data_IF_112800166984
#
_entry.id   IF_112800166984
#
_cell.length_a   1.000
_cell.length_b   1.000
_cell.length_c   1.000
_cell.angle_alpha   90.00
_cell.angle_beta   90.00
_cell.angle_gamma   90.00
#
_symmetry.space_group_name_H-M   'P 1'
#
loop_
_entity.id
_entity.type
_entity.pdbx_description
1 polymer ?
#
# COMPACT_ATOMS: atom_id res chain seq x y z
N UNK A 1 -111.64 59.26 -59.84
CA UNK A 1 -110.85 58.33 -59.09
C UNK A 1 -109.52 58.44 -58.94
N UNK A 2 -108.79 58.92 -57.98
CA UNK A 2 -107.07 58.96 -58.32
C UNK A 2 -106.54 57.17 -58.07
N UNK A 3 -106.34 56.42 -58.91
CA UNK A 3 -105.74 55.44 -59.16
C UNK A 3 -104.16 55.17 -58.50
N UNK A 4 -103.62 56.60 -59.17
CA UNK A 4 -102.29 56.71 -58.91
C UNK A 4 -101.70 57.45 -57.53
N UNK A 5 -102.76 58.02 -56.48
CA UNK A 5 -102.50 58.11 -55.67
C UNK A 5 -102.50 57.02 -54.61
N UNK A 6 -102.99 55.95 -54.78
CA UNK A 6 -103.12 54.60 -53.65
C UNK A 6 -101.64 54.15 -53.94
N UNK A 7 -101.16 54.03 -55.22
CA UNK A 7 -100.01 53.38 -55.48
C UNK A 7 -99.05 53.72 -55.04
N UNK A 8 -98.39 54.93 -54.99
CA UNK A 8 -97.35 56.09 -54.95
C UNK A 8 -97.41 55.94 -53.17
N UNK A 9 -98.16 55.41 -52.34
CA UNK A 9 -98.70 55.36 -50.88
C UNK A 9 -98.44 54.41 -50.90
N UNK A 10 -98.65 53.48 -51.52
CA UNK A 10 -98.25 51.97 -51.25
C UNK A 10 -96.49 51.60 -51.72
N UNK A 11 -96.26 52.10 -52.22
CA UNK A 11 -94.28 52.11 -52.61
C UNK A 11 -94.04 53.22 -51.61
N UNK A 12 -94.64 54.15 -51.37
CA UNK A 12 -93.80 54.65 -50.50
C UNK A 12 -93.48 54.01 -49.20
N UNK A 13 -94.72 53.27 -48.64
CA UNK A 13 -95.19 52.38 -47.80
C UNK A 13 -94.21 51.26 -47.17
N UNK A 14 -94.24 50.76 -48.81
CA UNK A 14 -93.21 49.53 -49.01
C UNK A 14 -91.69 49.71 -48.81
N UNK A 15 -90.80 51.66 -49.05
CA UNK A 15 -89.87 51.70 -49.27
C UNK A 15 -89.29 52.12 -47.82
N UNK A 16 -90.22 52.98 -47.12
CA UNK A 16 -89.60 53.22 -45.61
C UNK A 16 -90.14 51.65 -45.20
N UNK A 17 -90.75 50.71 -45.02
CA UNK A 17 -90.49 49.01 -44.41
C UNK A 17 -89.26 48.85 -44.76
N UNK A 18 -88.58 48.67 -46.22
CA UNK A 18 -87.50 48.24 -46.59
C UNK A 18 -86.07 49.24 -46.12
N UNK A 19 -86.33 50.56 -45.84
CA UNK A 19 -85.23 51.25 -45.30
C UNK A 19 -85.30 50.93 -43.95
N UNK A 20 -86.36 50.74 -43.26
CA UNK A 20 -86.14 50.12 -41.63
C UNK A 20 -85.71 48.92 -41.48
N UNK A 21 -85.81 48.09 -42.32
CA UNK A 21 -85.29 46.39 -42.50
C UNK A 21 -84.09 47.18 -42.61
N UNK A 22 -83.56 47.57 -43.42
CA UNK A 22 -81.91 47.60 -44.02
C UNK A 22 -81.30 48.15 -42.46
N UNK A 23 -81.69 49.32 -42.30
CA UNK A 23 -81.29 49.97 -41.18
C UNK A 23 -80.63 48.91 -39.82
N UNK A 24 -81.59 48.50 -39.89
CA UNK A 24 -81.75 47.36 -38.55
C UNK A 24 -81.06 46.07 -39.04
N UNK A 25 -80.81 45.48 -40.13
CA UNK A 25 -79.73 45.02 -40.92
C UNK A 25 -78.44 45.61 -40.53
N UNK A 26 -78.16 46.70 -41.16
CA UNK A 26 -76.91 47.16 -40.74
C UNK A 26 -76.39 47.84 -39.22
N UNK A 27 -77.68 47.41 -38.72
CA UNK A 27 -77.15 48.18 -37.12
C UNK A 27 -76.77 47.09 -36.40
N UNK A 28 -77.39 46.04 -36.80
CA UNK A 28 -76.68 44.08 -36.16
C UNK A 28 -75.49 44.04 -36.77
N UNK A 29 -75.23 44.17 -38.01
CA UNK A 29 -74.26 43.50 -38.58
C UNK A 29 -73.23 44.30 -38.02
N UNK A 30 -73.31 45.84 -37.53
CA UNK A 30 -72.02 46.83 -36.82
C UNK A 30 -71.88 46.49 -35.56
N UNK A 31 -73.29 45.79 -34.67
CA UNK A 31 -72.71 45.28 -33.36
C UNK A 31 -71.93 43.75 -33.35
N UNK A 32 -73.03 43.11 -33.95
CA UNK A 32 -71.72 41.75 -34.23
C UNK A 32 -70.63 41.90 -34.74
N UNK A 33 -69.66 43.05 -35.87
CA UNK A 33 -68.51 43.14 -35.95
C UNK A 33 -67.63 43.78 -35.01
N UNK A 34 -68.39 45.12 -34.38
CA UNK A 34 -68.06 45.53 -32.57
C UNK A 34 -67.78 44.44 -31.66
N UNK A 35 -68.48 43.47 -31.92
CA UNK A 35 -68.55 41.99 -31.02
C UNK A 35 -67.03 40.87 -31.00
N UNK A 36 -66.94 41.02 -32.75
CA UNK A 36 -66.11 40.47 -32.85
C UNK A 36 -64.54 40.86 -33.06
N UNK A 37 -64.68 42.10 -33.14
CA UNK A 37 -63.37 43.05 -32.61
C UNK A 37 -63.16 43.24 -31.35
N UNK A 38 -63.96 43.00 -30.25
CA UNK A 38 -64.04 42.80 -29.08
C UNK A 38 -63.28 41.39 -28.68
N UNK A 39 -63.87 40.19 -29.11
CA UNK A 39 -63.54 39.11 -29.17
C UNK A 39 -61.82 38.56 -29.95
N UNK A 40 -61.45 39.59 -31.13
CA UNK A 40 -60.50 39.17 -30.99
C UNK A 40 -59.45 40.12 -30.27
N UNK A 41 -59.78 41.09 -29.98
CA UNK A 41 -58.88 42.04 -29.01
C UNK A 41 -58.38 40.90 -27.44
N UNK A 42 -59.46 40.61 -27.07
CA UNK A 42 -59.30 39.68 -25.78
C UNK A 42 -58.63 38.24 -26.03
N UNK A 43 -58.61 37.93 -27.06
CA UNK A 43 -57.65 36.40 -27.65
C UNK A 43 -56.45 37.00 -27.74
N UNK A 44 -56.32 38.52 -28.46
CA UNK A 44 -54.59 38.75 -28.54
C UNK A 44 -54.44 38.91 -27.12
N UNK A 45 -54.82 39.70 -26.62
CA UNK A 45 -54.27 40.13 -25.32
C UNK A 45 -54.19 38.95 -24.00
N UNK A 46 -54.93 37.92 -24.18
CA UNK A 46 -54.96 36.84 -23.57
C UNK A 46 -53.26 35.86 -23.93
N UNK A 47 -53.41 36.05 -25.79
CA UNK A 47 -52.32 35.55 -26.33
C UNK A 47 -50.99 36.04 -25.47
N UNK A 48 -51.02 37.41 -25.46
CA UNK A 48 -49.71 38.19 -24.66
C UNK A 48 -49.23 37.61 -23.50
N UNK A 49 -50.48 37.59 -23.11
CA UNK A 49 -50.60 37.29 -21.36
C UNK A 49 -49.78 35.72 -21.48
N UNK A 50 -50.28 34.52 -21.93
CA UNK A 50 -49.44 33.45 -22.08
C UNK A 50 -48.04 33.69 -22.44
N UNK A 51 -47.93 34.34 -23.37
CA UNK A 51 -46.49 34.47 -23.86
C UNK A 51 -45.89 34.76 -23.09
N UNK A 52 -45.84 36.02 -22.25
CA UNK A 52 -45.10 36.48 -21.21
C UNK A 52 -45.22 35.27 -19.56
N UNK A 53 -46.13 34.56 -19.34
CA UNK A 53 -45.89 33.80 -18.64
C UNK A 53 -45.05 32.31 -19.06
N UNK A 54 -45.28 31.83 -20.26
CA UNK A 54 -44.24 30.77 -20.97
C UNK A 54 -42.83 31.48 -20.51
N UNK A 55 -42.10 32.58 -21.39
CA UNK A 55 -41.05 33.90 -20.64
C UNK A 55 -40.51 33.56 -19.41
N UNK A 56 -41.70 34.09 -18.42
CA UNK A 56 -41.02 33.96 -16.91
C UNK A 56 -40.98 32.82 -16.09
N UNK A 57 -41.36 31.38 -17.11
CA UNK A 57 -41.65 30.07 -16.52
C UNK A 57 -40.19 29.35 -17.09
N UNK A 58 -39.67 29.59 -18.59
CA UNK A 58 -38.58 29.72 -19.14
C UNK A 58 -37.07 29.96 -18.42
N UNK A 59 -37.58 31.52 -18.18
CA UNK A 59 -36.20 32.31 -17.21
C UNK A 59 -36.08 31.59 -15.77
N UNK A 60 -37.24 30.62 -15.26
CA UNK A 60 -37.25 30.58 -13.96
C UNK A 60 -36.71 29.37 -14.08
N UNK A 61 -36.88 28.37 -15.27
CA UNK A 61 -35.70 26.73 -15.82
C UNK A 61 -34.93 27.24 -15.90
N UNK A 62 -33.72 27.92 -16.58
CA UNK A 62 -33.00 28.42 -17.08
C UNK A 62 -32.15 28.32 -15.75
N UNK A 63 -32.87 29.14 -14.44
CA UNK A 63 -32.20 29.58 -13.42
C UNK A 63 -32.12 28.25 -12.28
N UNK A 64 -32.82 27.34 -12.58
CA UNK A 64 -33.17 25.76 -11.49
C UNK A 64 -31.80 25.15 -12.51
N UNK A 65 -31.56 25.34 -13.60
CA UNK A 65 -30.89 24.29 -14.54
C UNK A 65 -29.35 24.61 -14.01
N UNK A 66 -28.97 25.86 -14.05
CA UNK A 66 -27.85 26.51 -13.77
C UNK A 66 -27.23 26.14 -12.19
N UNK A 67 -28.55 26.40 -11.46
CA UNK A 67 -28.37 25.87 -9.55
C UNK A 67 -28.22 24.55 -9.46
N UNK A 68 -29.00 23.76 -10.75
CA UNK A 68 -28.46 22.23 -10.40
C UNK A 68 -27.21 21.81 -10.95
N UNK A 69 -26.69 22.46 -12.37
CA UNK A 69 -25.57 22.42 -12.59
C UNK A 69 -24.19 22.68 -11.46
N UNK A 70 -24.44 23.59 -11.38
CA UNK A 70 -23.43 24.05 -9.75
C UNK A 70 -23.61 23.15 -8.95
N UNK A 71 -25.07 22.79 -8.22
CA UNK A 71 -24.74 21.51 -6.97
C UNK A 71 -24.22 20.43 -7.72
N UNK A 72 -24.15 19.90 -8.94
CA UNK A 72 -23.40 18.89 -9.38
C UNK A 72 -22.17 18.23 -9.36
N UNK A 73 -21.67 20.08 -9.77
CA UNK A 73 -20.20 20.12 -9.68
C UNK A 73 -19.77 20.08 -7.97
N UNK A 74 -20.30 20.38 -7.30
CA UNK A 74 -20.21 20.77 -5.68
C UNK A 74 -19.70 19.24 -5.24
N UNK A 75 -20.54 18.67 -5.65
CA UNK A 75 -21.22 17.29 -5.17
C UNK A 75 -20.06 16.18 -5.79
N UNK A 76 -19.98 16.42 -7.17
CA UNK A 76 -18.28 15.74 -7.49
C UNK A 76 -17.76 16.17 -6.59
N UNK A 77 -17.10 17.72 -6.82
CA UNK A 77 -15.83 17.81 -5.83
C UNK A 77 -16.01 17.26 -4.53
N UNK A 78 -17.20 16.86 -3.93
CA UNK A 78 -16.98 16.68 -2.51
C UNK A 78 -16.80 15.49 -2.60
N UNK A 79 -17.50 14.37 -3.40
CA UNK A 79 -16.72 13.17 -3.69
C UNK A 79 -15.29 12.39 -4.03
N UNK A 80 -15.11 13.57 -4.72
CA UNK A 80 -13.11 13.25 -5.05
C UNK A 80 -12.53 13.66 -3.52
N UNK A 81 -13.20 14.41 -2.31
CA UNK A 81 -12.41 14.44 -1.34
C UNK A 81 -12.54 13.39 -0.33
N UNK A 82 -13.87 12.65 -0.41
CA UNK A 82 -14.51 11.69 0.84
C UNK A 82 -13.19 10.63 0.21
N UNK A 83 -12.75 10.44 -1.30
CA UNK A 83 -12.39 9.16 -1.58
C UNK A 83 -10.76 9.49 -1.38
N UNK A 84 -10.15 10.42 -1.01
CA UNK A 84 -8.83 10.63 -0.80
C UNK A 84 -9.03 10.62 0.69
N UNK A 85 -9.90 10.84 1.59
CA UNK A 85 -9.81 10.79 2.82
C UNK A 85 -10.45 9.14 3.20
N UNK A 86 -11.01 8.62 2.52
CA UNK A 86 -11.23 6.86 2.57
C UNK A 86 -9.41 6.63 2.37
N UNK A 87 -8.80 6.69 1.51
CA UNK A 87 -7.49 6.32 1.22
C UNK A 87 -6.41 6.33 2.03
N UNK A 88 -6.60 7.54 3.02
CA UNK A 88 -5.73 8.61 3.44
C UNK A 88 -6.29 7.76 5.21
N UNK A 89 -7.50 7.18 5.35
CA UNK A 89 -8.39 6.36 6.29
C UNK A 89 -7.60 4.83 6.30
N UNK A 90 -7.19 4.17 4.88
CA UNK A 90 -6.75 2.89 5.11
C UNK A 90 -5.27 3.06 5.29
N UNK A 91 -4.43 4.31 4.95
CA UNK A 91 -3.09 4.17 4.91
C UNK A 91 -2.71 4.11 6.55
N UNK A 92 -3.32 4.88 7.12
CA UNK A 92 -3.50 5.15 8.65
C UNK A 92 -3.67 3.30 9.43
N UNK A 93 -4.83 2.78 9.25
CA UNK A 93 -5.12 1.94 9.51
C UNK A 93 -4.16 0.33 9.14
N UNK A 94 -3.53 0.53 8.16
CA UNK A 94 -2.13 -0.23 7.53
C UNK A 94 -0.82 -0.18 8.88
N UNK A 95 -0.89 1.21 9.03
CA UNK A 95 0.12 1.87 9.64
C UNK A 95 0.11 1.25 11.42
N UNK A 96 -1.29 1.49 11.94
CA UNK A 96 -1.80 0.86 13.08
C UNK A 96 -1.43 -0.35 12.87
N UNK A 97 -1.74 -1.53 12.18
CA UNK A 97 -1.31 -2.59 11.99
C UNK A 97 0.14 -3.09 11.93
N UNK A 98 0.98 -2.47 11.31
CA UNK A 98 2.51 -2.54 11.41
C UNK A 98 2.90 -2.23 13.03
N UNK A 99 2.16 -0.89 13.25
CA UNK A 99 2.59 -0.87 14.93
C UNK A 99 2.34 -2.12 15.72
N UNK A 100 1.61 -2.66 15.67
CA UNK A 100 0.43 -3.36 16.28
C UNK A 100 1.72 -4.84 16.21
N UNK A 101 1.99 -5.29 15.25
CA UNK A 101 3.51 -6.11 14.75
C UNK A 101 4.59 -5.97 15.38
N UNK A 102 4.76 -5.10 15.23
CA UNK A 102 6.30 -4.10 16.07
C UNK A 102 5.87 -3.87 17.70
N UNK A 103 4.73 -3.99 18.14
CA UNK A 103 4.46 -4.20 19.33
C UNK A 103 4.74 -5.87 19.96
N UNK A 104 4.27 -6.57 19.48
CA UNK A 104 4.31 -8.05 19.29
C UNK A 104 5.70 -8.44 19.45
N UNK A 105 6.65 -8.11 18.25
CA UNK A 105 7.62 -8.35 17.95
C UNK A 105 8.88 -8.22 18.75
N UNK A 106 8.64 -6.56 19.82
CA UNK A 106 9.12 -5.98 20.54
C UNK A 106 9.25 -6.82 22.15
N UNK A 107 10.40 -7.21 22.48
CA UNK A 107 10.82 -8.02 23.96
C UNK A 107 10.11 -7.68 24.97
N UNK A 108 9.42 -8.17 25.65
CA UNK A 108 8.49 -8.20 26.39
C UNK A 108 9.77 -7.80 27.50
N UNK A 109 9.05 -6.68 28.58
CA UNK A 109 9.58 -6.04 30.21
C UNK A 109 10.16 -7.44 30.66
N UNK A 110 9.01 -8.80 30.95
CA UNK A 110 9.85 -9.74 31.47
C UNK A 110 11.05 -10.68 30.41
N UNK A 111 10.96 -10.53 29.44
CA UNK A 111 11.74 -11.12 28.99
C UNK A 111 12.99 -10.60 28.93
N UNK A 112 13.35 -9.14 28.78
CA UNK A 112 14.63 -8.63 29.01
C UNK A 112 14.72 -8.75 30.60
N UNK A 113 14.02 -8.65 31.37
CA UNK A 113 14.60 -8.99 32.42
C UNK A 113 14.99 -10.50 33.14
N UNK A 114 14.69 -11.46 32.16
CA UNK A 114 15.08 -12.70 32.32
C UNK A 114 16.49 -12.69 31.74
N UNK A 115 16.45 -12.02 30.57
CA UNK A 115 18.07 -12.28 29.95
C UNK A 115 19.02 -11.31 31.29
N UNK A 116 18.67 -10.17 31.49
CA UNK A 116 19.49 -9.48 32.56
C UNK A 116 19.90 -10.72 33.71
N UNK A 117 19.15 -11.03 34.54
CA UNK A 117 19.14 -12.29 35.31
C UNK A 117 20.04 -13.07 34.83
N UNK A 118 19.74 -13.87 33.57
CA UNK A 118 20.66 -14.40 33.30
C UNK A 118 22.13 -14.02 33.09
N UNK A 119 22.39 -12.56 32.43
CA UNK A 119 23.47 -11.88 32.28
C UNK A 119 24.30 -11.63 33.64
N UNK A 120 23.77 -11.41 34.76
CA UNK A 120 23.93 -11.15 36.04
C UNK A 120 24.23 -12.51 36.36
N UNK A 121 23.70 -13.58 36.19
CA UNK A 121 24.65 -14.72 36.71
C UNK A 121 26.01 -15.08 36.04
N UNK A 122 26.08 -14.65 34.69
CA UNK A 122 26.99 -15.57 34.31
C UNK A 122 28.33 -13.75 34.73
N UNK A 123 27.80 -13.44 34.50
CA UNK A 123 28.72 -12.04 35.21
C UNK A 123 29.51 -12.49 36.83
N UNK A 124 28.65 -13.36 37.29
CA UNK A 124 29.05 -13.40 38.61
C UNK A 124 29.52 -14.62 38.54
N UNK A 125 29.48 -15.92 37.75
CA UNK A 125 30.28 -16.96 37.62
C UNK A 125 31.82 -16.45 37.16
N UNK A 126 31.84 -15.62 36.60
CA UNK A 126 33.54 -15.18 36.01
C UNK A 126 33.43 -13.98 36.93
N UNK A 127 32.65 -13.76 37.79
CA UNK A 127 33.33 -13.20 39.20
C UNK A 127 34.21 -13.63 40.38
N UNK A 128 33.70 -15.09 40.11
CA UNK A 128 34.18 -16.08 41.33
C UNK A 128 35.42 -16.61 40.86
N UNK A 129 35.66 -17.30 39.12
CA UNK A 129 36.40 -17.52 38.60
C UNK A 129 37.52 -16.73 38.70
N UNK A 130 37.48 -15.34 38.54
CA UNK A 130 38.67 -14.16 38.32
C UNK A 130 39.11 -14.44 40.07
N UNK A 131 38.38 -14.72 41.07
CA UNK A 131 38.92 -14.58 42.47
C UNK A 131 39.74 -15.51 42.65
N UNK A 132 39.28 -17.19 42.56
CA UNK A 132 39.94 -18.29 42.22
C UNK A 132 41.29 -18.46 41.43
N UNK A 133 41.41 -17.48 40.13
CA UNK A 133 42.37 -17.03 39.57
C UNK A 133 43.46 -16.17 40.68
N UNK A 134 43.12 -14.62 40.94
CA UNK A 134 43.63 -13.86 42.02
C UNK A 134 44.92 -14.70 42.97
N UNK A 135 44.47 -16.42 43.42
CA UNK A 135 45.44 -17.18 43.81
C UNK A 135 46.63 -17.32 43.49
N UNK A 136 46.48 -17.56 41.91
CA UNK A 136 47.65 -18.14 41.47
C UNK A 136 49.02 -17.40 41.50
N UNK A 137 49.00 -15.47 41.18
CA UNK A 137 50.40 -15.32 41.82
C UNK A 137 51.16 -15.83 42.85
N UNK A 138 50.32 -16.04 43.81
CA UNK A 138 50.90 -16.15 44.84
C UNK A 138 51.66 -17.55 44.81
N UNK A 139 50.54 -19.12 43.95
CA UNK A 139 51.06 -20.09 44.10
C UNK A 139 52.45 -20.28 43.21
N UNK A 140 52.22 -19.32 41.83
CA UNK A 140 53.44 -19.32 41.07
C UNK A 140 54.80 -18.29 41.98
N UNK A 141 54.88 -17.70 43.20
CA UNK A 141 55.42 -17.40 43.82
C UNK A 141 56.12 -18.54 44.35
N UNK A 142 55.37 -19.27 45.25
CA UNK A 142 55.86 -20.70 46.30
C UNK A 142 56.22 -21.66 45.19
N UNK A 143 56.25 -21.50 43.82
CA UNK A 143 56.21 -23.05 42.94
C UNK A 143 57.58 -22.34 42.54
N UNK A 144 58.07 -20.93 42.09
CA UNK A 144 59.30 -20.27 41.65
C UNK A 144 60.21 -20.69 43.36
N UNK A 145 59.82 -20.44 44.14
CA UNK A 145 61.08 -20.75 45.62
C UNK A 145 61.12 -22.05 45.29
N UNK A 146 60.43 -23.04 45.37
CA UNK A 146 60.57 -24.55 45.27
C UNK A 146 61.46 -24.80 44.21
N UNK A 147 61.36 -24.22 43.13
CA UNK A 147 62.12 -24.25 41.85
C UNK A 147 63.63 -23.57 42.48
N UNK A 148 63.56 -22.32 42.67
CA UNK A 148 65.01 -22.14 43.14
C UNK A 148 65.62 -23.11 44.21
N UNK A 149 64.57 -23.65 45.44
CA UNK A 149 65.19 -24.34 45.95
C UNK A 149 65.98 -25.93 45.52
N UNK A 150 64.72 -26.18 44.30
CA UNK A 150 65.67 -27.31 43.48
C UNK A 150 66.96 -26.99 42.97
N UNK A 151 66.63 -26.16 42.13
CA UNK A 151 68.20 -25.93 41.38
C UNK A 151 69.35 -25.42 42.06
N UNK A 152 69.39 -25.06 43.48
CA UNK A 152 70.19 -24.95 44.28
C UNK A 152 71.00 -26.37 45.17
N UNK A 153 70.13 -27.56 44.36
CA UNK A 153 70.45 -28.95 45.15
C UNK A 153 70.93 -29.77 43.67
N UNK A 154 71.93 -30.32 43.95
CA UNK A 154 73.10 -31.17 43.01
C UNK A 154 72.31 -32.25 42.41
N UNK A 155 71.19 -32.47 41.88
CA UNK A 155 70.44 -33.65 41.36
C UNK A 155 70.52 -33.42 39.58
N UNK A 156 70.63 -34.58 39.14
CA UNK A 156 70.62 -35.71 37.76
C UNK A 156 70.23 -34.61 36.64
N UNK A 157 70.87 -34.26 35.63
CA UNK A 157 70.63 -32.92 34.42
C UNK A 157 69.78 -33.78 33.37
N UNK A 158 69.99 -35.26 33.90
CA UNK A 158 68.87 -36.20 32.55
C UNK A 158 67.68 -36.09 32.37
N UNK A 159 66.73 -35.32 33.87
CA UNK A 159 65.45 -35.61 33.64
C UNK A 159 64.75 -34.68 33.18
N UNK A 160 65.40 -33.30 33.55
CA UNK A 160 65.03 -32.10 33.01
C UNK A 160 65.05 -31.87 31.42
N UNK A 161 65.89 -32.43 30.75
CA UNK A 161 65.84 -32.52 29.00
C UNK A 161 64.58 -33.47 28.69
N UNK A 162 63.93 -34.20 29.17
CA UNK A 162 62.33 -35.01 28.74
C UNK A 162 61.17 -33.99 28.99
N UNK A 163 61.33 -33.04 30.05
CA UNK A 163 60.06 -32.22 30.54
C UNK A 163 60.22 -31.11 29.26
N UNK A 164 61.44 -30.95 29.18
CA UNK A 164 61.51 -29.32 28.26
C UNK A 164 61.07 -29.69 26.99
N UNK A 165 61.48 -31.00 26.25
CA UNK A 165 60.92 -31.53 25.28
C UNK A 165 59.33 -32.01 24.85
N UNK A 166 58.86 -32.59 26.28
CA UNK A 166 57.74 -32.93 26.17
C UNK A 166 57.13 -31.33 26.25
N UNK A 167 57.19 -30.46 26.65
CA UNK A 167 56.60 -29.27 26.59
C UNK A 167 56.63 -28.40 25.37
N UNK A 168 57.85 -28.41 24.84
CA UNK A 168 57.94 -28.17 23.27
C UNK A 168 57.25 -28.54 22.31
N UNK A 169 56.70 -29.61 22.28
CA UNK A 169 55.86 -30.69 21.64
C UNK A 169 54.93 -30.34 21.89
N UNK A 170 54.30 -29.94 23.33
CA UNK A 170 52.86 -29.28 23.57
C UNK A 170 52.62 -27.85 22.84
N UNK A 171 53.93 -27.37 22.92
CA UNK A 171 53.52 -25.86 22.25
C UNK A 171 53.32 -26.03 20.42
N UNK A 172 54.26 -26.81 19.84
CA UNK A 172 53.81 -27.16 18.70
C UNK A 172 52.39 -27.38 18.47
N UNK A 173 51.86 -28.58 19.12
CA UNK A 173 50.78 -28.48 18.98
C UNK A 173 49.51 -28.01 19.55
N UNK A 174 49.85 -26.71 19.89
CA UNK A 174 48.96 -25.50 19.79
C UNK A 174 49.62 -24.98 18.63
N UNK A 175 49.98 -24.55 18.20
CA UNK A 175 50.15 -23.57 17.09
C UNK A 175 50.06 -24.19 16.21
N UNK A 176 49.86 -25.23 15.97
CA UNK A 176 49.29 -26.01 14.83
C UNK A 176 48.01 -25.88 14.40
N UNK A 177 47.35 -25.92 15.39
CA UNK A 177 45.62 -25.54 15.46
C UNK A 177 45.65 -24.23 14.85
N UNK A 178 44.94 -24.28 13.76
CA UNK A 178 44.02 -23.04 12.75
C UNK A 178 43.88 -22.30 13.96
N UNK A 179 44.24 -20.95 14.51
CA UNK A 179 43.54 -19.73 14.64
C UNK A 179 42.10 -19.49 15.42
N UNK A 180 42.00 -19.43 16.38
CA UNK A 180 40.48 -19.39 16.71
C UNK A 180 39.31 -18.16 15.69
N UNK A 181 39.92 -17.54 15.22
CA UNK A 181 39.87 -16.48 13.97
C UNK A 181 39.46 -17.05 12.93
N UNK A 182 40.27 -17.78 12.65
CA UNK A 182 39.71 -18.68 11.18
C UNK A 182 38.72 -19.50 10.98
N UNK A 183 39.02 -20.41 12.21
CA UNK A 183 37.71 -21.37 12.40
C UNK A 183 36.07 -20.35 12.67
N UNK A 184 36.33 -19.43 13.02
CA UNK A 184 35.17 -18.82 13.46
C UNK A 184 34.86 -17.90 11.84
N UNK A 185 35.23 -17.03 10.67
CA UNK A 185 35.14 -16.92 9.79
C UNK A 185 35.13 -17.74 9.08
N UNK A 186 35.44 -19.21 8.95
CA UNK A 186 34.71 -20.12 8.11
C UNK A 186 33.63 -20.61 8.96
N UNK A 187 33.13 -20.79 9.56
CA UNK A 187 32.43 -21.26 10.24
C UNK A 187 30.97 -19.65 9.65
N UNK A 188 31.28 -18.93 9.97
CA UNK A 188 30.94 -17.63 9.70
C UNK A 188 30.20 -17.45 8.29
N UNK A 189 30.99 -17.68 7.33
CA UNK A 189 31.12 -18.34 5.53
C UNK A 189 30.30 -19.00 5.52
N UNK A 190 30.27 -19.85 5.79
CA UNK A 190 29.83 -21.51 5.76
C UNK A 190 27.93 -20.99 6.03
N UNK A 191 27.97 -20.59 7.41
CA UNK A 191 26.43 -20.69 7.57
C UNK A 191 25.67 -18.93 6.77
N UNK A 192 26.18 -18.35 6.62
CA UNK A 192 26.07 -17.17 5.49
C UNK A 192 25.35 -17.75 4.55
N UNK A 193 26.20 -18.49 3.52
CA UNK A 193 25.83 -19.47 2.37
C UNK A 193 24.76 -20.47 2.77
N UNK A 194 24.40 -20.83 3.26
CA UNK A 194 23.32 -21.40 3.86
C UNK A 194 22.17 -20.70 4.06
N UNK A 195 22.11 -19.94 5.01
CA UNK A 195 21.13 -18.94 4.91
C UNK A 195 20.72 -18.38 3.92
N UNK A 196 21.78 -17.61 2.97
CA UNK A 196 21.52 -17.33 1.79
C UNK A 196 20.67 -18.03 0.82
N UNK A 197 21.08 -19.38 1.17
CA UNK A 197 20.29 -20.53 0.42
C UNK A 197 18.83 -20.92 0.77
N UNK A 198 18.27 -20.83 1.99
CA UNK A 198 17.63 -21.15 2.58
C UNK A 198 16.36 -19.73 1.90
N UNK A 199 17.01 -18.55 2.47
CA UNK A 199 15.96 -17.72 1.73
C UNK A 199 15.78 -17.38 0.55
N UNK A 200 16.71 -17.68 -0.46
CA UNK A 200 16.38 -18.29 -2.05
C UNK A 200 15.63 -18.97 -2.07
N UNK A 201 15.44 -20.02 -1.34
CA UNK A 201 14.04 -21.37 -1.22
C UNK A 201 13.22 -20.63 -0.96
N UNK A 202 12.68 -20.14 0.24
CA UNK A 202 11.85 -19.74 0.86
C UNK A 202 10.90 -18.61 0.06
N UNK A 203 11.77 -17.43 -0.76
CA UNK A 203 11.19 -16.73 -1.84
C UNK A 203 10.73 -17.58 -2.92
N UNK A 204 11.15 -18.69 -3.54
CA UNK A 204 10.69 -19.25 -4.74
C UNK A 204 9.15 -20.22 -3.95
N UNK A 205 8.97 -20.72 -2.78
CA UNK A 205 8.30 -21.24 -2.28
C UNK A 205 7.04 -20.38 -2.61
N UNK A 206 7.40 -19.07 -1.94
CA UNK A 206 6.26 -18.35 -1.36
C UNK A 206 5.43 -17.26 -3.05
N UNK A 207 6.43 -17.09 -3.84
CA UNK A 207 5.91 -16.85 -5.07
C UNK A 207 5.07 -17.66 -5.56
N UNK A 208 5.58 -19.05 -5.68
CA UNK A 208 5.36 -20.48 -6.87
C UNK A 208 6.32 -19.97 -7.73
N UNK A 209 6.28 -19.10 -8.71
CA UNK A 209 6.95 -18.44 -9.94
C UNK A 209 7.26 -17.06 -9.45
N UNK A 210 9.12 -17.37 -9.75
CA UNK A 210 9.45 -16.06 -9.77
C UNK A 210 10.83 -16.52 -10.58
N UNK A 211 11.15 -14.99 -11.58
CA UNK A 211 12.03 -15.17 -12.24
C UNK A 211 13.01 -14.92 -11.77
N UNK A 212 14.64 -15.30 -12.36
CA UNK A 212 15.79 -14.95 -12.19
C UNK A 212 16.29 -14.08 -11.53
N UNK A 213 15.59 -12.58 -12.88
CA UNK A 213 15.93 -11.48 -12.03
C UNK A 213 15.42 -10.56 -11.30
N UNK A 214 14.21 -11.20 -11.02
CA UNK A 214 13.57 -10.90 -9.41
C UNK A 214 14.14 -11.07 -7.82
N UNK A 215 14.31 -12.28 -8.70
CA UNK A 215 15.26 -13.10 -7.43
C UNK A 215 16.18 -12.38 -6.93
N UNK A 216 17.06 -12.50 -7.48
CA UNK A 216 18.14 -11.03 -7.99
C UNK A 216 18.42 -10.15 -7.55
N UNK A 217 16.89 -9.23 -7.72
CA UNK A 217 16.98 -7.83 -7.35
C UNK A 217 16.43 -7.88 -6.08
N UNK A 218 15.49 -8.55 -4.90
CA UNK A 218 15.40 -8.72 -3.88
C UNK A 218 16.64 -9.26 -2.88
N UNK A 219 17.27 -10.13 -3.40
CA UNK A 219 18.33 -11.04 -2.51
C UNK A 219 19.37 -10.00 -2.55
N UNK A 220 20.25 -9.75 -3.50
CA UNK A 220 20.94 -8.80 -4.00
C UNK A 220 21.08 -7.63 -3.87
N UNK A 221 20.01 -6.70 -5.04
CA UNK A 221 19.94 -5.19 -4.57
C UNK A 221 18.97 -4.60 -3.38
N UNK A 222 18.14 -5.34 -2.89
CA UNK A 222 17.22 -4.43 -1.88
C UNK A 222 17.78 -5.20 -0.04
N UNK A 223 18.18 -6.66 0.01
CA UNK A 223 19.21 -7.01 1.05
C UNK A 223 20.03 -6.96 1.02
N UNK A 224 21.18 -6.61 0.01
CA UNK A 224 22.90 -6.64 -0.08
C UNK A 224 23.11 -7.80 0.78
N UNK A 225 22.64 -8.98 0.55
CA UNK A 225 22.80 -10.20 1.05
C UNK A 225 24.05 -10.47 1.05
N UNK A 226 24.74 -11.32 -0.41
CA UNK A 226 25.57 -11.65 -1.25
C UNK A 226 25.60 -10.93 -3.07
N UNK A 227 27.23 -10.86 -3.09
CA UNK A 227 27.42 -10.58 -4.63
C UNK A 227 26.84 -11.17 -6.00
N UNK A 228 26.62 -11.09 -6.76
CA UNK A 228 25.53 -11.43 -8.28
C UNK A 228 26.14 -12.49 -8.49
N UNK A 229 27.75 -12.79 -8.39
CA UNK A 229 28.54 -14.34 -8.65
C UNK A 229 28.03 -15.03 -7.59
N UNK A 230 27.77 -15.06 -6.24
CA UNK A 230 27.82 -15.85 -5.43
C UNK A 230 26.38 -16.18 -5.55
N UNK A 231 25.27 -15.25 -5.92
CA UNK A 231 23.74 -15.43 -5.78
C UNK A 231 23.35 -16.25 -7.00
N UNK A 232 24.28 -16.66 -8.17
CA UNK A 232 23.99 -17.35 -9.32
C UNK A 232 24.52 -18.73 -9.29
N UNK A 233 25.55 -19.10 -8.29
CA UNK A 233 26.37 -20.36 -7.86
C UNK A 233 25.02 -20.69 -6.91
N UNK A 234 24.40 -19.99 -6.03
CA UNK A 234 23.72 -20.87 -5.25
C UNK A 234 22.44 -21.28 -6.05
N UNK A 235 21.97 -20.62 -6.67
CA UNK A 235 21.10 -20.96 -7.81
C UNK A 235 21.45 -22.55 -8.53
N UNK A 236 22.31 -22.15 -8.81
CA UNK A 236 23.05 -23.53 -9.79
C UNK A 236 23.01 -25.14 -8.63
N UNK A 237 23.44 -24.35 -7.81
CA UNK A 237 23.28 -25.73 -6.42
C UNK A 237 22.21 -26.32 -6.14
N UNK A 238 20.85 -24.88 -6.02
CA UNK A 238 19.69 -25.08 -6.11
C UNK A 238 19.06 -26.39 -6.77
N UNK A 239 19.54 -25.69 -8.18
CA UNK A 239 19.16 -27.01 -9.44
C UNK A 239 19.32 -28.27 -9.33
N UNK A 240 20.68 -28.44 -9.37
CA UNK A 240 21.75 -29.68 -8.64
C UNK A 240 20.89 -30.07 -7.71
N UNK A 241 20.56 -29.63 -6.74
CA UNK A 241 19.95 -30.26 -5.35
C UNK A 241 18.82 -30.80 -5.74
N UNK A 242 18.06 -30.60 -7.08
CA UNK A 242 16.45 -31.14 -7.59
C UNK A 242 16.10 -30.08 -6.67
N UNK A 243 15.43 -29.22 -5.80
CA UNK A 243 15.19 -28.42 -4.62
C UNK A 243 13.71 -27.49 -5.85
N UNK A 244 14.38 -26.96 -6.82
CA UNK A 244 13.45 -26.01 -7.62
C UNK A 244 13.66 -26.76 -9.28
N UNK A 245 12.92 -26.61 -9.73
CA UNK A 245 12.47 -26.79 -11.44
C UNK A 245 12.85 -25.29 -12.21
N UNK A 246 13.45 -25.27 -13.33
CA UNK A 246 13.49 -24.29 -14.22
C UNK A 246 12.51 -24.14 -15.40
N UNK A 247 12.01 -23.50 -15.98
CA UNK A 247 11.10 -22.78 -16.85
C UNK A 247 11.67 -21.65 -17.89
N UNK A 248 12.09 -22.14 -19.05
CA UNK A 248 12.51 -20.82 -20.08
C UNK A 248 11.43 -19.97 -20.44
N UNK A 249 11.33 -19.00 -20.32
CA UNK A 249 9.92 -18.25 -21.20
C UNK A 249 10.68 -17.01 -21.73
N UNK A 250 10.76 -17.20 -23.13
CA UNK A 250 11.72 -16.65 -23.83
C UNK A 250 12.98 -16.07 -23.46
N UNK A 251 13.76 -15.13 -23.05
CA UNK A 251 15.25 -14.74 -22.10
C UNK A 251 15.15 -15.09 -21.11
N UNK A 252 13.93 -15.07 -20.34
CA UNK A 252 14.16 -15.38 -18.90
C UNK A 252 14.45 -16.68 -18.37
N UNK A 253 14.88 -17.12 -17.01
CA UNK A 253 14.96 -17.96 -16.74
C UNK A 253 13.57 -17.95 -15.23
N UNK A 254 12.90 -19.16 -15.20
CA UNK A 254 11.83 -18.78 -14.49
C UNK A 254 11.90 -19.89 -13.37
N UNK A 255 12.11 -19.74 -11.74
CA UNK A 255 12.05 -20.54 -10.54
C UNK A 255 10.89 -21.50 -10.68
N UNK A 256 10.56 -22.55 -9.84
CA UNK A 256 9.75 -23.37 -9.72
C UNK A 256 9.46 -24.19 -8.33
N UNK A 257 9.23 -23.98 -7.65
CA UNK A 257 9.12 -24.85 -5.84
C UNK A 257 8.44 -26.61 -6.66
N UNK A 258 9.44 -27.52 -6.34
CA UNK A 258 9.08 -28.29 -6.57
C UNK A 258 8.22 -29.20 -4.84
N UNK A 259 6.71 -28.97 -5.10
CA UNK A 259 6.10 -29.64 -4.06
C UNK A 259 6.45 -31.12 -3.45
N UNK A 260 7.54 -31.00 -2.71
CA UNK A 260 8.35 -32.66 -2.22
C UNK A 260 6.58 -33.01 -2.27
N UNK A 261 5.72 -34.22 -3.06
CA UNK A 261 4.87 -35.03 -2.55
C UNK A 261 5.18 -35.95 -1.17
N UNK A 262 5.04 -35.34 -0.27
CA UNK A 262 4.71 -36.27 1.13
C UNK A 262 4.17 -37.53 1.16
N UNK A 263 4.91 -38.95 0.63
CA UNK A 263 4.83 -40.02 1.03
C UNK A 263 3.73 -40.82 1.70
#
# INVERSE_FOLDING_TARGET
MDIFGRKTRQLKARLEVMEKSLRNSFSKIRQENDSMRAWVNYHYQKGLYFQNQISRLHARSSSSESKLSQAESSIKSNISLLRELADSQKKLLQKLSDIESLKQEAISEKELNFYIENISDQIHKIGLKIEELSYLPSKISALKEQLTGHLASPHDSGMIGKKVAELQEKLKSIIAKKPPKQKLVEKVRKNSHDYIKAVALSYIKKYEKISAYQLRDMIVEEQNMTSKSTFYRILEELESMDEISTIKQGKEKIFLSKLRKTA
#
